data_IF_680190475153
#
_entry.id   IF_680190475153
#
_cell.length_a   1.000
_cell.length_b   1.000
_cell.length_c   1.000
_cell.angle_alpha   90.00
_cell.angle_beta   90.00
_cell.angle_gamma   90.00
#
_symmetry.space_group_name_H-M   'P 1'
#
loop_
_entity.id
_entity.type
_entity.pdbx_description
1 polymer ?
#
# COMPACT_ATOMS: atom_id res chain seq x y z
N UNK A 1 -17.42 -3.21 40.27
CA UNK A 1 -16.64 -4.20 40.16
C UNK A 1 -17.27 -3.60 37.94
N UNK A 2 -16.28 -2.86 37.34
CA UNK A 2 -16.53 -1.97 35.72
C UNK A 2 -16.03 -2.80 34.84
N UNK A 3 -16.50 -3.51 34.13
CA UNK A 3 -16.29 -4.02 33.20
C UNK A 3 -15.08 -3.47 32.02
N UNK A 4 -14.54 -3.89 31.67
CA UNK A 4 -12.96 -3.50 30.80
C UNK A 4 -12.33 -4.41 30.43
N UNK A 5 -12.97 -5.51 29.09
CA UNK A 5 -12.34 -6.48 28.97
C UNK A 5 -12.55 -6.75 27.73
N UNK A 6 -13.56 -6.01 26.53
CA UNK A 6 -13.56 -6.39 25.36
C UNK A 6 -12.63 -6.00 24.16
N UNK A 7 -12.79 -4.20 23.79
CA UNK A 7 -12.16 -3.58 22.80
C UNK A 7 -10.70 -3.82 22.41
N UNK A 8 -10.53 -3.56 23.23
CA UNK A 8 -8.21 -3.68 22.61
C UNK A 8 -8.17 -4.97 21.72
N UNK A 9 -8.17 -5.57 21.72
CA UNK A 9 -8.18 -6.76 21.48
C UNK A 9 -8.66 -6.83 19.54
N UNK A 10 -10.25 -6.53 19.99
CA UNK A 10 -10.58 -6.43 18.81
C UNK A 10 -10.40 -5.69 17.82
N UNK A 11 -10.02 -4.10 18.07
CA UNK A 11 -9.62 -3.34 17.60
C UNK A 11 -8.66 -3.18 16.70
N UNK A 12 -7.71 -3.94 16.89
CA UNK A 12 -6.36 -4.36 16.39
C UNK A 12 -6.69 -5.57 15.38
N UNK A 13 -7.33 -6.56 15.40
CA UNK A 13 -7.45 -7.20 14.66
C UNK A 13 -8.07 -6.52 13.33
N UNK A 14 -9.21 -5.95 13.39
CA UNK A 14 -9.54 -5.20 12.53
C UNK A 14 -9.21 -4.41 11.74
N UNK A 15 -8.36 -3.57 12.89
CA UNK A 15 -7.19 -3.08 12.09
C UNK A 15 -6.44 -3.61 11.46
N UNK A 16 -5.51 -5.05 11.33
CA UNK A 16 -4.51 -5.48 11.02
C UNK A 16 -5.00 -6.28 9.60
N UNK A 17 -6.56 -6.56 9.78
CA UNK A 17 -7.53 -6.99 8.55
C UNK A 17 -7.59 -5.92 7.65
N UNK A 18 -8.38 -4.51 8.05
CA UNK A 18 -8.20 -4.01 7.25
C UNK A 18 -7.01 -3.54 6.52
N UNK A 19 -5.72 -3.06 6.88
CA UNK A 19 -4.48 -3.17 6.42
C UNK A 19 -4.00 -3.95 5.49
N UNK A 20 -4.17 -5.39 5.71
CA UNK A 20 -4.18 -6.38 5.18
C UNK A 20 -4.70 -6.60 4.18
N UNK A 21 -6.06 -6.33 3.68
CA UNK A 21 -6.71 -6.24 2.63
C UNK A 21 -6.66 -5.05 1.66
N UNK A 22 -6.45 -3.67 2.27
CA UNK A 22 -6.10 -2.65 1.42
C UNK A 22 -4.79 -2.93 0.86
N UNK A 23 -3.70 -3.53 1.47
CA UNK A 23 -2.30 -4.15 0.80
C UNK A 23 -2.75 -4.74 -0.75
N UNK A 24 -3.58 -5.89 -0.58
CA UNK A 24 -4.28 -6.67 -1.08
C UNK A 24 -4.91 -6.05 -2.09
N UNK A 25 -5.05 -4.89 -2.18
CA UNK A 25 -6.06 -4.23 -2.53
C UNK A 25 -4.73 -3.50 -4.22
N UNK A 26 -4.02 -2.95 -3.13
CA UNK A 26 -2.98 -1.91 -3.92
C UNK A 26 -2.26 -3.16 -5.34
N UNK A 27 -1.74 -4.63 -4.79
CA UNK A 27 -1.31 -5.27 -5.78
C UNK A 27 -2.33 -5.89 -6.62
N UNK A 28 -3.29 -5.71 -6.37
CA UNK A 28 -4.60 -6.21 -7.58
C UNK A 28 -4.83 -5.15 -8.26
N UNK A 29 -4.42 -3.91 -7.94
CA UNK A 29 -4.96 -2.68 -8.94
C UNK A 29 -3.62 -2.81 -9.67
N UNK A 30 -2.57 -2.79 -9.33
CA UNK A 30 -1.43 -2.66 -9.98
C UNK A 30 -1.11 -3.97 -10.56
N UNK A 31 -1.49 -5.11 -10.42
CA UNK A 31 -1.45 -6.10 -11.16
C UNK A 31 -2.26 -6.45 -12.57
N UNK A 32 -3.93 -5.94 -12.19
CA UNK A 32 -4.42 -5.17 -13.51
C UNK A 32 -3.76 -3.79 -14.37
N UNK A 33 -3.18 -3.27 -13.73
CA UNK A 33 -2.91 -1.93 -14.79
C UNK A 33 -1.34 -2.12 -15.13
N UNK A 34 -1.03 -3.31 -14.83
CA UNK A 34 0.47 -3.96 -15.78
C UNK A 34 -0.51 -4.56 -16.73
N UNK A 35 -1.70 -4.85 -16.48
CA UNK A 35 -1.92 -6.21 -18.16
C UNK A 35 -1.74 -7.29 -17.48
N UNK A 36 -1.76 -7.79 -16.04
CA UNK A 36 -1.35 -8.72 -15.42
C UNK A 36 -0.51 -9.95 -14.78
N UNK A 37 -0.52 -10.42 -14.35
CA UNK A 37 0.39 -11.14 -13.20
C UNK A 37 1.78 -11.61 -14.16
N UNK A 38 1.79 -11.84 -15.39
CA UNK A 38 2.68 -12.38 -16.56
C UNK A 38 3.43 -11.02 -17.33
N UNK A 39 2.50 -10.14 -16.99
CA UNK A 39 2.63 -8.95 -18.08
C UNK A 39 4.17 -8.15 -17.01
N UNK A 40 4.44 -7.48 -18.09
CA UNK A 40 6.17 -6.51 -17.86
C UNK A 40 5.97 -5.44 -18.10
N UNK A 41 5.65 -4.24 -17.60
CA UNK A 41 5.30 -2.68 -18.33
C UNK A 41 6.73 -2.20 -19.11
N UNK A 42 6.91 -1.85 -20.17
CA UNK A 42 7.72 -1.03 -20.53
C UNK A 42 7.86 0.35 -20.07
N UNK A 43 8.70 0.78 -20.05
CA UNK A 43 9.95 0.38 -19.83
C UNK A 43 10.59 -0.34 -18.78
N UNK A 44 11.19 -1.21 -19.14
CA UNK A 44 11.82 -2.78 -18.18
C UNK A 44 11.57 -2.18 -16.89
N UNK A 45 12.34 -1.00 -16.29
CA UNK A 45 12.29 -0.45 -15.27
C UNK A 45 11.27 -0.39 -14.40
N UNK A 46 10.26 0.15 -15.11
CA UNK A 46 8.66 0.58 -14.40
C UNK A 46 8.32 -1.01 -14.29
N UNK A 47 8.34 -2.03 -14.96
CA UNK A 47 7.75 -3.37 -15.36
C UNK A 47 7.94 -4.06 -13.79
N UNK A 48 9.64 -3.80 -13.12
CA UNK A 48 10.01 -3.95 -12.07
C UNK A 48 9.67 -3.34 -11.31
N UNK A 49 9.64 -1.98 -11.33
CA UNK A 49 8.64 -1.34 -10.07
C UNK A 49 7.47 -1.77 -9.51
N UNK A 50 6.63 -2.18 -10.40
CA UNK A 50 5.50 -3.06 -10.28
C UNK A 50 5.57 -4.42 -9.70
N UNK A 51 6.04 -5.06 -10.20
CA UNK A 51 6.42 -6.34 -10.02
C UNK A 51 6.89 -6.12 -8.25
N UNK A 52 7.91 -5.26 -8.05
CA UNK A 52 8.05 -5.06 -6.51
C UNK A 52 7.58 -4.61 -5.85
N UNK A 53 6.24 -4.14 -6.03
CA UNK A 53 5.29 -2.88 -5.26
C UNK A 53 4.14 -4.13 -4.97
N UNK A 54 3.95 -5.35 -6.22
CA UNK A 54 3.31 -6.06 -5.58
C UNK A 54 3.47 -7.06 -4.90
N UNK A 55 4.66 -7.46 -4.76
CA UNK A 55 5.34 -8.53 -3.89
C UNK A 55 5.29 -8.34 -2.35
N UNK A 56 5.47 -6.76 -2.01
CA UNK A 56 5.92 -6.02 -1.47
C UNK A 56 4.37 -5.85 -0.38
N UNK A 57 3.27 -5.69 -1.03
CA UNK A 57 2.10 -5.65 -0.82
C UNK A 57 1.16 -6.72 -0.35
N UNK A 58 1.84 -8.20 -0.76
CA UNK A 58 1.82 -9.02 -0.32
C UNK A 58 2.14 -9.41 0.87
N UNK A 59 3.45 -8.88 0.69
CA UNK A 59 4.14 -9.73 2.39
C UNK A 59 4.05 -8.66 3.32
N UNK A 60 3.38 -7.31 3.01
CA UNK A 60 2.83 -6.57 4.00
C UNK A 60 1.60 -6.93 4.59
N UNK A 61 0.71 -7.64 3.99
CA UNK A 61 -0.04 -8.19 4.43
C UNK A 61 -0.35 -9.46 5.03
N UNK A 62 0.59 -10.26 4.39
CA UNK A 62 0.91 -11.92 5.11
C UNK A 62 1.98 -11.01 6.75
N UNK A 63 2.51 -9.73 6.84
CA UNK A 63 2.94 -9.70 8.05
C UNK A 63 2.03 -9.09 9.50
N UNK A 64 1.32 -8.41 9.11
CA UNK A 64 0.09 -8.05 9.20
C UNK A 64 -0.49 -9.24 10.43
N UNK A 65 -0.94 -10.44 9.19
CA UNK A 65 -1.92 -11.31 9.57
C UNK A 65 -1.16 -12.02 10.48
N UNK A 66 -0.54 -12.68 10.28
CA UNK A 66 0.80 -13.35 11.59
C UNK A 66 1.23 -12.59 12.27
N UNK A 67 1.37 -11.16 13.17
CA UNK A 67 1.53 -10.21 13.95
C UNK A 67 2.91 -9.95 13.55
N UNK A 68 3.67 -9.55 12.88
CA UNK A 68 4.79 -8.86 12.84
C UNK A 68 4.30 -7.35 12.65
N UNK A 69 3.38 -6.86 13.63
CA UNK A 69 2.56 -5.61 13.58
C UNK A 69 3.54 -4.13 13.09
N UNK A 70 4.81 -4.05 14.02
CA UNK A 70 5.56 -3.20 13.51
C UNK A 70 6.33 -3.11 12.27
N UNK A 71 6.56 -4.46 11.61
CA UNK A 71 7.46 -3.85 10.55
C UNK A 71 6.40 -4.12 9.13
N UNK A 72 4.88 -4.84 9.49
CA UNK A 72 3.63 -4.48 8.61
C UNK A 72 2.97 -3.32 8.36
N UNK A 73 3.12 -2.51 9.56
CA UNK A 73 2.52 -1.19 9.10
C UNK A 73 3.68 -0.40 8.70
N UNK A 74 5.41 -0.81 8.73
CA UNK A 74 6.40 -0.03 8.13
C UNK A 74 5.86 -0.12 6.62
N UNK A 75 6.04 -1.80 6.26
CA UNK A 75 5.82 -1.83 4.95
C UNK A 75 4.32 -1.62 4.16
N UNK A 76 3.50 -1.76 4.70
CA UNK A 76 2.40 -1.10 4.47
C UNK A 76 2.32 0.88 4.07
N UNK A 77 2.94 1.28 4.67
CA UNK A 77 3.41 2.87 4.55
C UNK A 77 4.13 3.08 2.98
N UNK A 78 5.10 2.12 3.09
CA UNK A 78 5.85 1.99 1.93
C UNK A 78 5.20 1.85 0.67
N UNK A 79 4.32 0.62 0.45
CA UNK A 79 3.31 0.10 -0.53
C UNK A 79 2.11 1.14 -0.90
N UNK A 80 1.94 2.01 0.26
CA UNK A 80 1.05 3.47 -0.16
C UNK A 80 1.47 4.25 -0.62
N UNK A 81 2.91 4.73 0.03
CA UNK A 81 3.83 5.85 -0.45
C UNK A 81 4.26 5.96 -1.85
N UNK A 82 4.63 4.99 -2.46
CA UNK A 82 5.26 4.40 -3.35
C UNK A 82 4.56 4.80 -4.89
N UNK A 83 3.44 4.50 -5.25
CA UNK A 83 2.51 4.18 -5.99
C UNK A 83 2.32 6.11 -6.31
N UNK A 84 1.62 6.85 -5.16
CA UNK A 84 1.31 7.89 -4.98
C UNK A 84 2.17 9.15 -5.81
N UNK A 85 3.47 8.32 -4.70
CA UNK A 85 4.72 9.41 -5.90
C UNK A 85 4.87 8.66 -7.56
N UNK A 86 4.61 7.89 -7.74
CA UNK A 86 4.67 6.98 -9.23
C UNK A 86 3.70 7.88 -9.78
N UNK A 87 2.32 7.75 -9.43
CA UNK A 87 1.36 8.87 -10.33
C UNK A 87 1.65 10.36 -10.03
N UNK A 88 2.11 11.16 -9.55
CA UNK A 88 2.56 12.23 -9.25
C UNK A 88 4.09 12.64 -10.32
N UNK A 89 4.35 11.71 -10.50
CA UNK A 89 5.78 11.63 -11.13
C UNK A 89 5.35 11.53 -12.62
N UNK A 90 4.87 10.29 -12.93
CA UNK A 90 4.33 9.95 -14.26
C UNK A 90 3.33 10.71 -15.30
N UNK A 91 2.73 11.51 -13.98
CA UNK A 91 1.37 12.46 -14.83
C UNK A 91 1.97 13.86 -14.46
N UNK A 92 3.33 14.29 -13.89
CA UNK A 92 3.05 15.74 -13.81
C UNK A 92 5.07 16.28 -14.93
N UNK A 93 5.75 15.65 -14.25
CA UNK A 93 7.38 15.56 -15.52
C UNK A 93 7.59 14.68 -16.46
N UNK A 94 6.66 13.41 -15.82
CA UNK A 94 7.11 12.26 -16.56
C UNK A 94 8.61 11.66 -16.00
N UNK A 95 8.84 10.53 -15.95
CA UNK A 95 9.91 9.50 -16.07
C UNK A 95 10.53 9.08 -16.90
N UNK A 96 12.05 8.76 -16.87
CA UNK A 96 12.71 8.52 -17.83
C UNK A 96 12.40 7.37 -18.57
N UNK A 97 12.02 7.56 -20.58
CA UNK A 97 11.72 6.38 -21.11
C UNK A 97 10.07 6.63 -20.94
N UNK A 98 9.38 7.18 -19.79
CA UNK A 98 8.38 6.90 -19.35
C UNK A 98 7.66 8.17 -19.49
N UNK A 99 6.60 8.71 -20.57
CA UNK A 99 6.06 9.87 -20.91
C UNK A 99 4.42 9.35 -21.12
N UNK A 100 4.35 8.74 -21.39
CA UNK A 100 2.66 8.40 -21.65
C UNK A 100 1.55 8.73 -21.08
N UNK A 101 2.32 8.81 -19.62
CA UNK A 101 0.93 9.35 -18.93
C UNK A 101 0.60 10.58 -18.35
N UNK A 102 1.67 11.59 -19.17
CA UNK A 102 1.77 12.91 -18.82
C UNK A 102 0.32 13.77 -18.86
N UNK A 103 0.11 14.17 -17.88
CA UNK A 103 -1.66 14.75 -17.97
C UNK A 103 -2.56 14.44 -17.92
N UNK A 104 -2.84 12.60 -17.56
CA UNK A 104 -3.46 11.90 -17.55
C UNK A 104 -3.83 11.46 -16.07
N UNK A 105 -4.41 12.44 -15.28
CA UNK A 105 -4.69 13.05 -13.93
C UNK A 105 -6.20 12.07 -13.40
N UNK A 106 -6.90 12.26 -14.44
CA UNK A 106 -8.40 11.73 -14.60
C UNK A 106 -8.72 9.99 -14.82
N UNK A 107 -7.05 9.54 -15.14
CA UNK A 107 -7.60 7.42 -15.82
C UNK A 107 -8.56 7.05 -14.30
N UNK A 108 -9.14 6.30 -14.96
CA UNK A 108 -10.12 5.91 -14.16
C UNK A 108 -9.44 5.08 -12.74
N UNK A 109 -8.74 3.61 -13.43
CA UNK A 109 -7.78 3.49 -12.63
C UNK A 109 -6.94 3.41 -12.09
N UNK A 110 -6.17 4.86 -12.09
CA UNK A 110 -5.58 5.78 -11.25
C UNK A 110 -5.77 6.18 -10.53
N UNK A 111 -7.25 7.03 -10.24
CA UNK A 111 -8.19 7.01 -9.04
C UNK A 111 -8.25 6.16 -8.09
N UNK A 112 -8.65 4.96 -8.69
CA UNK A 112 -9.10 4.01 -8.06
C UNK A 112 -8.05 3.61 -6.93
N UNK A 113 -6.78 3.95 -7.54
CA UNK A 113 -4.98 3.58 -7.21
C UNK A 113 -5.33 4.55 -5.99
N UNK A 114 -5.39 5.64 -6.01
CA UNK A 114 -5.21 6.76 -5.45
C UNK A 114 -6.06 6.74 -4.10
N UNK A 115 -7.39 6.25 -4.25
CA UNK A 115 -8.29 6.02 -2.93
C UNK A 115 -7.69 5.14 -2.23
N UNK A 116 -7.60 3.63 -2.81
CA UNK A 116 -7.22 2.81 -2.14
C UNK A 116 -5.40 2.97 -1.47
N UNK A 117 -4.37 3.50 -2.07
CA UNK A 117 -2.91 3.89 -1.29
C UNK A 117 -3.73 5.09 -0.33
N UNK A 118 -4.39 5.66 -0.64
CA UNK A 118 -4.56 7.13 0.08
C UNK A 118 -5.39 6.38 1.55
N UNK A 119 -6.36 5.17 1.55
CA UNK A 119 -7.06 4.67 2.69
C UNK A 119 -5.78 4.16 3.42
N UNK A 120 -4.83 3.83 2.85
CA UNK A 120 -3.77 2.42 3.34
C UNK A 120 -3.07 3.62 4.29
N UNK A 121 -2.35 4.44 3.49
CA UNK A 121 -1.47 5.15 4.22
C UNK A 121 -1.92 6.24 5.55
N UNK A 122 -3.38 6.26 5.46
CA UNK A 122 -3.97 7.11 6.93
C UNK A 122 -4.22 6.25 8.06
N UNK A 123 -3.96 4.87 7.24
CA UNK A 123 -4.57 3.92 8.34
C UNK A 123 -3.30 3.10 9.20
N UNK A 124 -2.13 3.08 7.68
CA UNK A 124 -0.44 2.75 8.06
C UNK A 124 0.18 3.15 9.17
N UNK A 125 0.26 4.78 9.00
CA UNK A 125 1.38 5.86 9.18
C UNK A 125 0.76 5.49 10.56
N UNK A 126 -0.30 5.97 11.17
CA UNK A 126 -0.39 6.34 12.69
C UNK A 126 -0.63 4.99 13.60
N UNK A 127 -0.57 3.95 13.01
CA UNK A 127 -0.49 2.68 13.52
C UNK A 127 0.93 1.90 13.71
N UNK A 128 1.52 2.37 12.23
CA UNK A 128 3.07 1.93 12.50
C UNK A 128 3.79 3.30 13.46
N UNK A 129 3.82 4.71 13.42
CA UNK A 129 3.47 5.57 14.73
C UNK A 129 3.62 5.01 16.52
N UNK A 130 2.44 4.17 16.43
CA UNK A 130 2.06 3.52 17.67
C UNK A 130 2.50 2.58 18.09
N UNK A 131 3.16 1.84 17.14
CA UNK A 131 3.41 0.84 17.54
C UNK A 131 5.43 0.82 18.07
N UNK A 132 5.87 2.27 17.15
CA UNK A 132 6.89 2.79 18.41
C UNK A 132 7.10 2.89 19.65
N UNK A 133 6.15 3.73 19.98
CA UNK A 133 6.11 4.12 21.56
C UNK A 133 5.17 3.12 22.12
N UNK A 134 5.11 1.65 22.04
CA UNK A 134 4.94 0.92 22.51
C UNK A 134 6.24 0.28 23.20
N UNK A 135 7.40 0.35 22.74
CA UNK A 135 8.92 -0.62 22.97
C UNK A 135 9.17 0.32 23.83
N UNK A 136 8.94 1.41 24.43
CA UNK A 136 9.94 2.20 25.51
C UNK A 136 9.52 2.24 26.66
N UNK A 137 8.83 1.26 26.96
CA UNK A 137 8.53 0.81 28.52
C UNK A 137 8.61 -0.53 28.72
#
# INVERSE_FOLDING_TARGET
>A
MSHHTGRAPEATWVARWAGALLCLAVAAVHVVDQGGISATRDPYYIGVAYHVLEIAAVVAAVLLLIGLVRLGWLLAAMVAVGPLLGYILSRGPGLPDYSDDIGHWTEPLGLVSLAVEGALLLLSVPLFVRSLRRRTY
#
